data_IF_256542672283
#
_entry.id   IF_256542672283
#
_cell.length_a   1.000
_cell.length_b   1.000
_cell.length_c   1.000
_cell.angle_alpha   90.00
_cell.angle_beta   90.00
_cell.angle_gamma   90.00
#
_symmetry.space_group_name_H-M   'P 1'
#
loop_
_entity.id
_entity.type
_entity.pdbx_description
1 polymer ?
#
# COMPACT_ATOMS: atom_id res chain seq x y z
N UNK A 1 -1.30 10.98 13.25
CA UNK A 1 -0.73 9.26 12.58
C UNK A 1 -0.48 8.23 13.05
N UNK A 2 -0.30 7.12 13.22
CA UNK A 2 0.11 5.97 13.88
C UNK A 2 1.04 4.98 12.80
N UNK A 3 2.19 4.82 13.49
CA UNK A 3 3.42 3.81 12.47
C UNK A 3 3.40 2.37 13.12
N UNK A 4 3.48 1.67 12.08
CA UNK A 4 4.13 0.04 13.02
C UNK A 4 4.67 -0.27 11.88
N UNK A 5 5.81 -1.14 12.45
CA UNK A 5 6.29 -2.39 11.66
C UNK A 5 5.53 -2.98 11.56
N UNK A 6 5.27 -3.63 10.34
CA UNK A 6 5.25 -4.97 10.41
C UNK A 6 5.83 -6.07 9.63
N UNK A 7 6.22 -7.19 10.42
CA UNK A 7 6.58 -8.43 9.66
C UNK A 7 5.67 -9.71 9.58
N UNK A 8 5.58 -10.43 8.42
CA UNK A 8 5.05 -11.73 8.05
C UNK A 8 6.21 -12.70 7.94
N UNK A 9 5.90 -13.74 8.72
CA UNK A 9 6.78 -14.91 9.04
C UNK A 9 6.47 -15.49 7.48
N UNK A 10 7.82 -15.97 7.05
CA UNK A 10 7.34 -16.89 5.69
C UNK A 10 7.35 -18.07 6.19
N UNK A 11 5.86 -18.24 5.79
CA UNK A 11 5.63 -20.20 5.76
C UNK A 11 6.87 -20.73 5.01
N UNK A 12 6.98 -22.22 5.30
CA UNK A 12 7.57 -23.00 4.39
C UNK A 12 7.98 -22.87 3.23
N UNK A 13 9.01 -23.09 2.65
CA UNK A 13 9.29 -23.01 0.66
C UNK A 13 8.16 -23.90 0.22
N UNK A 14 7.35 -23.70 -0.51
CA UNK A 14 5.96 -24.49 -1.21
C UNK A 14 6.89 -25.81 -2.02
N UNK A 15 6.74 -26.81 -2.14
CA UNK A 15 6.97 -27.59 -3.32
C UNK A 15 6.65 -27.10 -5.10
N UNK A 16 7.62 -27.42 -5.67
CA UNK A 16 7.84 -26.54 -6.73
C UNK A 16 6.52 -26.70 -8.04
N UNK A 17 6.01 -25.68 -8.20
CA UNK A 17 4.88 -25.09 -8.63
C UNK A 17 3.58 -24.46 -7.81
N UNK A 18 3.82 -24.82 -6.30
CA UNK A 18 2.71 -24.48 -5.67
C UNK A 18 2.77 -22.59 -6.06
N UNK A 19 3.96 -21.91 -5.71
CA UNK A 19 4.33 -20.77 -5.74
C UNK A 19 3.52 -19.56 -6.36
N UNK A 20 3.25 -19.91 -7.80
CA UNK A 20 1.92 -19.03 -8.62
C UNK A 20 0.45 -19.26 -7.82
N UNK A 21 0.18 -19.75 -7.28
CA UNK A 21 -1.38 -20.34 -6.82
C UNK A 21 -1.06 -19.72 -4.93
N UNK A 22 0.10 -19.49 -4.73
CA UNK A 22 -0.09 -19.50 -3.24
C UNK A 22 0.30 -17.67 -3.43
N UNK A 23 0.86 -17.07 -4.01
CA UNK A 23 0.63 -15.34 -4.53
C UNK A 23 -0.70 -14.80 -4.47
N UNK A 24 -1.31 -15.66 -5.44
CA UNK A 24 -3.01 -14.97 -6.36
C UNK A 24 -3.04 -15.61 -5.00
N UNK A 25 -3.52 -16.24 -3.81
CA UNK A 25 -3.99 -16.13 -2.69
C UNK A 25 -3.72 -15.13 -1.60
N UNK A 26 -2.43 -15.25 -1.61
CA UNK A 26 -1.81 -14.09 -0.82
C UNK A 26 -2.00 -12.32 -1.33
N UNK A 27 -2.70 -12.30 -2.77
CA UNK A 27 -3.06 -11.08 -2.97
C UNK A 27 -4.48 -11.18 -2.86
N UNK A 28 -5.08 -11.63 -2.92
CA UNK A 28 -6.73 -11.95 -2.74
C UNK A 28 -6.94 -11.80 -1.24
N UNK A 29 -5.72 -11.97 -0.28
CA UNK A 29 -6.04 -12.00 1.22
C UNK A 29 -5.85 -9.85 1.65
N UNK A 30 -4.98 -10.04 0.82
CA UNK A 30 -4.36 -8.21 0.82
C UNK A 30 -5.57 -7.56 0.14
N UNK A 31 -6.43 -8.17 -1.05
CA UNK A 31 -7.46 -7.02 -1.22
C UNK A 31 -8.90 -7.41 -0.46
N UNK A 32 -8.78 -8.03 0.29
CA UNK A 32 -10.03 -7.98 1.18
C UNK A 32 -9.81 -7.10 2.33
N UNK A 33 -8.32 -6.87 3.07
CA UNK A 33 -7.72 -6.23 3.72
C UNK A 33 -7.72 -4.66 3.63
N UNK A 34 -7.27 -4.81 1.77
CA UNK A 34 -7.44 -3.58 1.45
C UNK A 34 -8.91 -3.06 1.12
N UNK A 35 -10.16 -3.65 1.06
CA UNK A 35 -11.50 -3.27 0.52
C UNK A 35 -11.74 -3.01 2.26
N UNK A 36 -11.32 -3.60 3.66
CA UNK A 36 -11.27 -3.15 4.53
C UNK A 36 -10.90 -1.47 4.75
N UNK A 37 -10.41 -1.34 4.40
CA UNK A 37 -9.87 0.03 4.47
C UNK A 37 -10.12 0.87 3.78
N UNK A 38 -10.82 0.81 2.30
CA UNK A 38 -11.78 1.44 1.67
C UNK A 38 -13.26 1.64 2.24
N UNK A 39 -13.79 0.89 3.24
CA UNK A 39 -14.69 0.95 4.02
C UNK A 39 -14.76 2.18 5.25
N UNK A 40 -13.12 2.65 5.19
CA UNK A 40 -12.35 3.61 5.90
C UNK A 40 -13.41 5.58 6.19
N UNK A 41 -14.22 5.62 5.71
CA UNK A 41 -15.16 6.85 5.49
C UNK A 41 -14.91 7.43 7.05
N UNK A 42 -14.87 8.39 7.16
CA UNK A 42 -14.68 9.04 8.48
C UNK A 42 -15.81 9.10 9.30
N UNK A 43 -16.17 9.34 10.50
CA UNK A 43 -17.85 9.00 10.60
C UNK A 43 -18.02 10.66 10.72
N UNK A 44 -17.28 11.64 10.56
CA UNK A 44 -17.62 13.12 10.91
C UNK A 44 -17.39 14.00 9.59
N UNK A 45 -18.38 14.50 9.34
CA UNK A 45 -18.33 15.26 7.82
C UNK A 45 -17.34 16.44 8.23
N UNK A 46 -16.91 17.20 9.78
CA UNK A 46 -16.79 18.56 10.08
C UNK A 46 -15.48 18.26 9.61
N UNK A 47 -15.12 17.14 10.44
CA UNK A 47 -13.76 16.83 10.61
C UNK A 47 -13.00 16.86 9.34
N UNK A 48 -13.88 16.05 8.32
CA UNK A 48 -13.20 15.77 6.77
C UNK A 48 -12.75 17.20 5.97
N UNK A 49 -14.03 18.39 6.66
CA UNK A 49 -13.43 19.61 6.06
C UNK A 49 -12.45 20.35 6.94
N UNK A 50 -12.32 20.17 7.83
CA UNK A 50 -10.84 20.90 8.45
C UNK A 50 -9.83 20.39 8.22
N UNK A 51 -9.37 19.14 8.33
CA UNK A 51 -8.61 18.10 8.34
C UNK A 51 -8.34 17.52 7.01
N UNK A 52 -9.64 17.32 6.08
CA UNK A 52 -9.36 16.55 5.11
C UNK A 52 -9.90 15.10 5.14
N UNK A 53 -9.35 14.03 4.25
CA UNK A 53 -10.08 12.67 4.27
C UNK A 53 -8.76 11.78 4.98
N UNK A 54 -9.40 10.92 5.39
CA UNK A 54 -8.12 10.00 6.06
C UNK A 54 -7.48 9.30 5.08
N UNK A 55 -6.23 9.16 5.22
CA UNK A 55 -5.21 8.21 4.52
C UNK A 55 -4.56 6.97 4.97
N UNK A 56 -4.19 6.34 4.60
CA UNK A 56 -3.53 4.61 4.90
C UNK A 56 -2.12 5.31 3.94
N UNK A 57 -0.71 5.15 4.76
CA UNK A 57 0.40 5.16 3.40
C UNK A 57 1.02 3.45 3.99
N UNK A 58 1.53 2.86 3.01
CA UNK A 58 2.19 1.79 2.91
C UNK A 58 3.69 1.79 2.50
N UNK A 59 4.60 1.27 2.94
CA UNK A 59 6.09 2.05 2.78
C UNK A 59 6.88 1.10 3.52
N UNK A 60 7.67 1.23 2.46
CA UNK A 60 8.76 0.27 2.33
C UNK A 60 10.62 0.69 2.35
N UNK A 61 11.07 0.76 3.14
CA UNK A 61 12.36 1.53 3.77
C UNK A 61 13.06 1.13 4.07
N UNK A 62 14.75 1.29 3.86
CA UNK A 62 16.13 1.35 4.47
C UNK A 62 16.04 2.59 5.18
N UNK A 63 16.39 2.36 6.76
CA UNK A 63 16.83 3.24 7.75
C UNK A 63 18.02 3.57 7.21
N UNK A 64 18.62 4.93 7.48
CA UNK A 64 19.59 5.39 7.42
C UNK A 64 21.23 4.76 7.72
N UNK A 65 20.73 3.88 9.11
CA UNK A 65 21.47 3.37 9.90
C UNK A 65 20.92 1.55 10.29
N UNK A 66 20.23 1.30 9.01
CA UNK A 66 19.49 0.03 9.27
C UNK A 66 20.47 -0.66 8.26
N UNK A 67 20.14 -1.99 8.31
CA UNK A 67 20.50 -2.87 7.46
C UNK A 67 19.51 -4.06 6.56
N UNK A 68 18.34 -3.41 6.86
CA UNK A 68 16.62 -4.43 6.69
C UNK A 68 16.32 -3.56 5.91
N UNK A 69 15.07 -4.06 5.23
CA UNK A 69 13.90 -3.25 4.31
C UNK A 69 12.79 -3.76 5.81
N UNK A 70 12.54 -2.10 6.00
CA UNK A 70 11.29 -2.32 7.05
C UNK A 70 10.09 -2.18 5.75
N UNK A 71 9.05 -3.00 6.57
CA UNK A 71 7.51 -2.87 6.10
C UNK A 71 6.91 -1.81 6.72
N UNK A 72 6.40 -0.46 6.20
CA UNK A 72 5.77 0.05 7.67
C UNK A 72 4.20 0.63 6.99
N UNK A 73 3.47 0.75 8.00
CA UNK A 73 1.99 1.11 7.56
C UNK A 73 1.51 2.46 8.49
N UNK A 74 1.56 3.42 8.06
CA UNK A 74 0.78 4.44 8.53
C UNK A 74 -0.70 4.77 8.64
N UNK A 75 -1.22 5.18 9.58
CA UNK A 75 -2.83 5.34 9.59
C UNK A 75 -3.29 6.07 10.75
N UNK A 76 -3.96 6.78 11.20
CA UNK A 76 -4.90 7.53 11.97
C UNK A 76 -5.04 6.41 13.11
N UNK A 77 -4.45 7.60 14.19
CA UNK A 77 -4.36 6.81 15.33
C UNK A 77 -6.36 5.92 16.22
N UNK A 78 -6.91 6.68 15.87
CA UNK A 78 -8.16 6.08 16.07
C UNK A 78 -8.01 4.47 15.27
N UNK A 79 -7.80 4.07 14.15
CA UNK A 79 -8.04 2.77 14.22
C UNK A 79 -6.79 1.71 14.43
N UNK A 80 -6.14 2.29 15.29
CA UNK A 80 -4.88 1.34 15.90
C UNK A 80 -5.42 -0.25 15.77
N UNK A 81 -6.49 0.20 16.54
CA UNK A 81 -6.72 -1.35 17.38
C UNK A 81 -7.73 -2.10 16.34
N UNK A 82 -8.22 -1.26 15.16
CA UNK A 82 -8.59 -1.84 14.10
C UNK A 82 -8.38 -2.39 13.31
N UNK A 83 -6.68 -2.12 12.99
CA UNK A 83 -5.89 -2.13 11.92
C UNK A 83 -5.11 -3.75 12.28
N UNK A 84 -4.62 -3.38 13.69
CA UNK A 84 -4.13 -4.83 14.29
C UNK A 84 -4.82 -5.84 14.27
N UNK A 85 -6.33 -5.79 14.87
CA UNK A 85 -6.89 -7.00 14.96
C UNK A 85 -6.90 -7.63 13.06
N UNK A 86 -7.28 -6.64 12.49
CA UNK A 86 -7.40 -7.12 10.90
C UNK A 86 -6.10 -7.99 10.22
N UNK A 87 -5.17 -7.26 10.50
CA UNK A 87 -4.15 -8.08 10.31
C UNK A 87 -3.99 -9.02 10.77
N UNK A 88 -3.66 -9.43 11.78
CA UNK A 88 -3.96 -10.46 13.34
C UNK A 88 -5.11 -10.99 12.35
N UNK A 89 -5.97 -11.01 12.05
CA UNK A 89 -7.33 -11.97 11.15
C UNK A 89 -7.12 -12.51 9.97
N UNK A 90 -6.00 -11.90 9.12
CA UNK A 90 -5.80 -12.26 8.22
C UNK A 90 -3.99 -13.11 7.98
N UNK A 91 -3.34 -12.60 8.84
CA UNK A 91 -2.12 -12.94 9.23
C UNK A 91 -1.72 -13.45 11.05
N UNK A 92 -2.39 -14.42 11.32
CA UNK A 92 -2.33 -14.53 12.76
C UNK A 92 -0.82 -14.43 13.36
N UNK A 93 0.51 -15.04 12.59
CA UNK A 93 1.66 -15.06 13.02
C UNK A 93 2.41 -13.54 12.43
N UNK A 94 1.50 -12.95 12.26
CA UNK A 94 2.21 -11.34 12.03
C UNK A 94 2.63 -11.06 13.24
N UNK A 95 3.69 -10.02 13.25
CA UNK A 95 4.51 -8.74 14.16
C UNK A 95 4.02 -7.43 14.09
N UNK A 96 3.28 -7.41 14.77
CA UNK A 96 2.83 -5.82 14.79
C UNK A 96 3.66 -4.85 15.65
N UNK A 97 4.48 -4.20 15.57
CA UNK A 97 5.08 -3.45 16.24
C UNK A 97 5.13 -1.67 16.20
N UNK A 98 4.59 -1.19 17.13
CA UNK A 98 4.05 0.28 17.37
C UNK A 98 5.74 1.20 17.01
N UNK A 99 6.19 1.94 16.01
CA UNK A 99 7.07 2.45 15.90
C UNK A 99 7.06 4.29 16.16
N UNK A 100 8.16 5.20 16.81
CA UNK A 100 7.71 6.42 16.88
C UNK A 100 7.59 6.81 15.47
N UNK A 101 8.79 7.14 14.83
CA UNK A 101 9.35 7.53 13.85
C UNK A 101 10.73 6.57 12.74
N UNK A 102 10.71 6.04 12.19
CA UNK A 102 12.41 5.93 11.34
C UNK A 102 12.86 6.86 10.42
N UNK A 103 14.02 7.10 10.30
CA UNK A 103 14.93 8.11 9.54
C UNK A 103 15.69 7.49 8.28
N UNK A 104 15.22 8.17 7.44
CA UNK A 104 16.01 7.54 6.08
C UNK A 104 17.21 8.65 5.69
N UNK A 105 17.21 10.25 6.46
CA UNK A 105 17.85 11.02 6.51
C UNK A 105 19.33 11.09 6.83
N UNK A 106 20.65 11.22 6.20
CA UNK A 106 21.41 11.57 6.58
C UNK A 106 21.64 12.68 6.96
N UNK A 107 22.09 13.50 8.05
CA UNK A 107 22.26 14.96 8.05
C UNK A 107 23.22 15.67 7.78
N UNK A 108 24.35 15.00 6.82
CA UNK A 108 25.38 15.72 6.39
C UNK A 108 25.38 15.24 4.15
N UNK A 109 24.27 14.54 4.61
CA UNK A 109 24.25 13.59 3.13
C UNK A 109 22.83 15.13 2.03
N UNK A 110 22.81 14.82 0.96
CA UNK A 110 21.98 15.23 -0.17
C UNK A 110 20.68 14.23 -0.36
N UNK A 111 19.60 14.57 -0.64
CA UNK A 111 18.32 14.36 -0.50
C UNK A 111 17.49 14.12 -1.97
N UNK A 112 17.14 13.51 -2.67
CA UNK A 112 16.29 13.94 -3.92
C UNK A 112 15.06 13.11 -3.61
N UNK A 113 14.07 13.46 -4.07
CA UNK A 113 12.72 13.14 -3.83
C UNK A 113 11.63 13.05 -5.62
N UNK A 114 11.05 11.92 -5.90
CA UNK A 114 10.29 12.02 -6.94
C UNK A 114 9.16 11.99 -6.54
N UNK A 115 7.55 12.31 -7.03
CA UNK A 115 6.05 12.50 -6.75
C UNK A 115 5.53 11.40 -8.42
N UNK A 116 5.25 10.34 -8.10
CA UNK A 116 5.03 10.01 -9.05
C UNK A 116 3.07 9.91 -9.11
N UNK A 117 2.38 10.23 -10.29
CA UNK A 117 0.83 10.41 -10.75
C UNK A 117 0.32 9.78 -11.89
N UNK A 118 -0.82 9.29 -11.72
CA UNK A 118 -1.50 8.54 -12.88
C UNK A 118 -1.85 9.37 -14.15
N UNK A 119 -1.06 9.25 -15.61
CA UNK A 119 -1.40 10.08 -16.61
C UNK A 119 -2.86 10.30 -16.55
N UNK A 120 -3.49 9.36 -17.02
CA UNK A 120 -5.26 9.39 -16.96
C UNK A 120 -5.66 9.28 -15.94
N UNK A 121 -7.23 9.86 -16.02
CA UNK A 121 -8.14 9.42 -14.95
C UNK A 121 -8.72 7.93 -14.62
N UNK A 122 -8.98 7.80 -13.59
CA UNK A 122 -8.42 6.38 -12.62
C UNK A 122 -9.61 5.57 -12.57
N UNK A 123 -10.10 5.32 -13.87
CA UNK A 123 -10.58 4.28 -13.90
C UNK A 123 -10.73 2.93 -15.13
N UNK A 124 -9.26 2.89 -15.25
CA UNK A 124 -8.31 1.93 -16.10
C UNK A 124 -7.17 2.43 -15.90
N UNK A 125 -6.18 2.37 -15.22
CA UNK A 125 -4.76 2.96 -15.33
C UNK A 125 -4.04 2.27 -14.99
N UNK A 126 -4.27 1.03 -14.91
CA UNK A 126 -3.10 0.19 -13.80
C UNK A 126 -3.29 -1.56 -14.21
N UNK A 127 -2.59 -2.14 -14.65
CA UNK A 127 -2.71 -3.50 -14.66
C UNK A 127 -3.03 -4.41 -13.62
N UNK A 128 -3.96 -5.33 -13.56
CA UNK A 128 -4.28 -5.63 -12.55
C UNK A 128 -3.39 -7.00 -12.67
N UNK A 129 -3.10 -7.46 -10.99
CA UNK A 129 -2.08 -8.45 -10.74
C UNK A 129 -2.79 -10.12 -11.91
N UNK A 130 -3.86 -9.75 -11.75
CA UNK A 130 -4.17 -11.02 -12.64
C UNK A 130 -3.76 -10.91 -14.23
N UNK A 131 -2.77 -9.86 -14.38
CA UNK A 131 -2.32 -9.37 -16.11
C UNK A 131 -0.91 -9.14 -15.71
N UNK A 132 -0.30 -9.43 -14.89
CA UNK A 132 1.13 -8.78 -14.30
C UNK A 132 1.78 -10.38 -14.44
N UNK A 133 2.97 -10.70 -15.66
CA UNK A 133 3.68 -11.89 -15.67
C UNK A 133 4.95 -11.97 -14.41
N UNK A 134 5.33 -11.11 -13.95
CA UNK A 134 6.41 -11.29 -13.32
C UNK A 134 6.13 -10.25 -11.77
N UNK A 135 7.05 -10.14 -10.43
CA UNK A 135 6.57 -9.77 -8.86
C UNK A 135 7.04 -8.55 -9.27
N UNK A 136 5.77 -7.44 -9.37
CA UNK A 136 6.24 -5.95 -9.18
C UNK A 136 7.00 -5.26 -8.17
N UNK A 137 7.04 -6.09 -6.92
CA UNK A 137 8.14 -6.14 -5.94
C UNK A 137 9.54 -6.18 -5.64
N UNK A 138 9.73 -7.47 -6.31
CA UNK A 138 11.35 -7.87 -6.89
C UNK A 138 12.07 -6.50 -7.15
N UNK A 139 11.96 -5.87 -8.43
CA UNK A 139 12.59 -5.00 -9.04
C UNK A 139 12.63 -4.06 -7.50
N UNK A 140 12.06 -3.46 -7.10
CA UNK A 140 12.14 -2.36 -6.03
C UNK A 140 12.71 -3.19 -4.87
N UNK A 141 12.59 -4.32 -4.26
CA UNK A 141 13.38 -4.82 -2.95
C UNK A 141 14.81 -5.16 -3.83
N UNK A 142 15.39 -5.22 -4.71
CA UNK A 142 16.13 -5.70 -5.26
C UNK A 142 17.05 -4.43 -5.34
N UNK A 143 16.34 -3.08 -5.68
CA UNK A 143 16.66 -1.88 -5.55
C UNK A 143 17.49 -1.68 -4.33
N UNK A 144 16.66 -1.27 -3.60
CA UNK A 144 16.69 -0.98 -1.82
C UNK A 144 17.85 -2.19 -1.72
N UNK A 145 17.82 -3.39 -1.78
CA UNK A 145 19.10 -4.09 -1.08
C UNK A 145 20.30 -3.75 -1.68
N UNK A 146 20.34 -2.71 -2.27
CA UNK A 146 21.70 -2.70 -3.09
C UNK A 146 22.49 -1.60 -2.12
N UNK A 147 21.12 -0.69 -1.00
CA UNK A 147 21.42 0.57 -0.10
C UNK A 147 22.37 -0.28 0.94
N UNK A 148 23.37 -0.89 1.13
CA UNK A 148 24.28 -1.40 2.08
C UNK A 148 25.56 -0.24 2.56
N UNK A 149 25.17 1.24 2.44
CA UNK A 149 26.51 1.78 2.89
C UNK A 149 25.48 2.64 4.22
N UNK A 150 26.46 2.83 5.55
CA UNK A 150 26.02 3.41 6.61
C UNK A 150 25.90 4.88 6.45
N UNK A 151 24.77 5.27 6.94
CA UNK A 151 24.38 6.75 6.61
C UNK A 151 23.38 7.47 4.69
N UNK A 152 23.59 5.76 3.68
CA UNK A 152 22.64 5.91 2.94
C UNK A 152 20.72 5.25 3.29
N UNK A 153 20.02 5.98 3.14
CA UNK A 153 18.58 5.32 2.93
C UNK A 153 17.51 5.66 2.00
N UNK A 154 16.67 5.04 2.38
CA UNK A 154 15.63 5.36 1.10
C UNK A 154 14.22 5.01 1.80
N UNK A 155 13.02 5.67 0.83
CA UNK A 155 11.89 4.69 0.86
C UNK A 155 11.20 5.48 -0.10
N UNK A 156 9.70 4.28 -0.19
CA UNK A 156 9.20 4.08 -1.36
C UNK A 156 7.52 4.03 -0.50
N UNK A 157 6.93 4.94 -1.08
CA UNK A 157 5.56 4.86 -0.20
C UNK A 157 4.41 5.02 -1.01
N UNK A 158 3.30 4.80 -0.80
CA UNK A 158 2.16 4.61 -1.71
C UNK A 158 1.24 5.37 -0.63
N UNK A 159 0.17 6.02 -1.07
CA UNK A 159 -0.47 6.77 0.04
C UNK A 159 -1.83 6.22 -0.63
N UNK A 160 -2.90 6.23 0.02
CA UNK A 160 -4.45 5.36 0.08
C UNK A 160 -4.92 6.18 0.29
N UNK A 161 -6.01 6.93 -0.16
CA UNK A 161 -7.46 7.60 0.35
C UNK A 161 -8.33 7.07 -0.14
N UNK A 162 -9.42 7.26 0.68
CA UNK A 162 -11.02 6.75 0.31
C UNK A 162 -11.36 7.42 -1.27
N UNK A 163 -12.23 7.35 -2.28
CA UNK A 163 -12.56 8.05 -3.70
C UNK A 163 -14.02 9.03 -2.83
N UNK A 164 -13.94 9.93 -2.99
CA UNK A 164 -15.17 10.65 -3.32
C UNK A 164 -16.34 10.06 -4.01
N UNK A 165 -17.68 10.14 -3.08
CA UNK A 165 -18.40 9.47 -3.57
C UNK A 165 -19.07 9.69 -4.99
N UNK A 166 -18.66 11.12 -5.41
CA UNK A 166 -19.10 11.62 -7.12
C UNK A 166 -17.97 10.55 -8.27
N UNK A 167 -16.93 10.13 -7.66
CA UNK A 167 -15.60 9.37 -8.47
C UNK A 167 -16.18 7.94 -8.33
N UNK A 168 -16.43 7.54 -7.37
CA UNK A 168 -17.35 6.12 -7.41
C UNK A 168 -18.32 5.94 -8.02
N UNK A 169 -19.54 7.06 -8.23
CA UNK A 169 -20.89 6.79 -8.97
C UNK A 169 -20.29 7.15 -10.33
N UNK A 170 -19.52 8.09 -10.66
CA UNK A 170 -18.61 7.86 -11.96
C UNK A 170 -18.31 6.83 -12.30
N UNK A 171 -17.57 6.07 -11.75
CA UNK A 171 -16.89 4.61 -12.19
C UNK A 171 -17.68 3.99 -12.05
N UNK A 172 -18.45 3.39 -11.51
CA UNK A 172 -19.70 2.57 -11.62
C UNK A 172 -20.60 2.78 -13.01
N UNK A 173 -21.03 3.79 -13.15
CA UNK A 173 -21.50 4.30 -14.43
C UNK A 173 -21.07 3.80 -15.52
N UNK A 174 -19.33 4.25 -16.06
CA UNK A 174 -18.89 3.91 -16.91
C UNK A 174 -18.84 1.90 -16.87
N UNK A 175 -18.21 1.67 -15.79
CA UNK A 175 -18.51 0.04 -15.92
C UNK A 175 -19.62 -0.42 -16.21
N UNK A 176 -21.01 0.60 -16.02
CA UNK A 176 -22.20 -0.24 -16.93
C UNK A 176 -22.27 0.00 -17.82
N UNK A 177 -21.55 1.05 -18.74
CA UNK A 177 -21.24 1.81 -20.09
C UNK A 177 -20.61 0.64 -21.40
N UNK A 178 -19.26 0.17 -20.09
CA UNK A 178 -18.35 -0.92 -20.41
C UNK A 178 -19.25 -2.20 -20.86
N UNK A 179 -20.18 -3.06 -19.91
CA UNK A 179 -20.73 -3.63 -19.92
C UNK A 179 -21.67 -3.88 -20.54
N UNK A 180 -22.56 -2.99 -21.11
CA UNK A 180 -23.32 -2.66 -22.43
C UNK A 180 -23.05 -2.61 -23.78
N UNK A 181 -21.75 -2.74 -23.83
CA UNK A 181 -20.59 -2.52 -25.36
C UNK A 181 -20.55 -1.18 -25.84
N UNK A 182 -20.93 -0.05 -25.31
CA UNK A 182 -20.68 1.35 -24.95
C UNK A 182 -19.52 1.66 -25.42
N UNK A 183 -19.06 2.70 -26.37
CA UNK A 183 -17.51 3.03 -26.41
C UNK A 183 -16.98 4.16 -25.65
N UNK A 184 -16.31 4.22 -25.02
CA UNK A 184 -15.77 4.77 -23.54
C UNK A 184 -14.81 6.20 -24.41
N UNK A 185 -14.99 6.32 -25.97
CA UNK A 185 -14.45 7.24 -26.17
C UNK A 185 -14.87 8.89 -25.92
N UNK A 186 -13.94 9.46 -24.88
CA UNK A 186 -13.73 10.87 -24.63
C UNK A 186 -14.44 11.20 -23.34
N UNK A 187 -13.44 11.22 -22.46
CA UNK A 187 -13.91 11.48 -20.90
C UNK A 187 -12.68 11.58 -20.35
#
# INVERSE_FOLDING_TARGET
MSLFLIRVPRESAPAQGQDKKTEKESISIMEQLYSSLASLSQRSKIKNWIYGPPHVALEMAIESMGQEIGFYLSLPRWMENTIEKQIHGFFPKAEIIKQKEYNIFNANGKEAIAYLRLRKRGILPIRTYQKLETDPLGELTTALSKIDNPGEGAAIQIILRPAHKKWTSNAQKVMEQINKGENIGKH
#
